data_IF_252744209333
#
_entry.id   IF_252744209333
#
_cell.length_a   1.000
_cell.length_b   1.000
_cell.length_c   1.000
_cell.angle_alpha   90.00
_cell.angle_beta   90.00
_cell.angle_gamma   90.00
#
_symmetry.space_group_name_H-M   'P 1'
#
loop_
_entity.id
_entity.type
_entity.pdbx_description
1 polymer ?
#
# COMPACT_ATOMS: atom_id res chain seq x y z
N UNK A 1 -3.68 12.44 3.28
CA UNK A 1 -3.12 11.53 4.36
C UNK A 1 -1.61 10.73 3.26
N UNK A 2 -2.04 10.43 2.48
CA UNK A 2 -0.50 9.36 1.61
C UNK A 2 0.69 10.57 0.99
N UNK A 3 0.24 11.97 0.92
CA UNK A 3 0.71 13.26 0.01
C UNK A 3 1.43 14.03 1.11
N UNK A 4 0.72 13.97 2.33
CA UNK A 4 1.05 14.73 3.82
C UNK A 4 2.30 13.77 3.86
N UNK A 5 2.21 12.53 3.99
CA UNK A 5 2.72 11.28 4.38
C UNK A 5 4.37 11.47 3.33
N UNK A 6 4.15 11.46 2.14
CA UNK A 6 5.30 11.85 1.29
C UNK A 6 6.27 13.50 0.85
N UNK A 7 5.18 14.52 1.38
CA UNK A 7 5.82 15.39 2.02
C UNK A 7 7.08 15.44 3.50
N UNK A 8 6.81 14.73 3.91
CA UNK A 8 7.16 14.59 5.20
C UNK A 8 8.53 13.58 5.72
N UNK A 9 8.10 12.41 4.74
CA UNK A 9 9.24 11.71 4.36
C UNK A 9 10.65 12.19 4.04
N UNK A 10 10.97 13.07 3.47
CA UNK A 10 12.36 13.52 3.43
C UNK A 10 12.56 13.90 4.58
N UNK A 11 11.82 15.09 5.46
CA UNK A 11 12.81 15.51 6.28
C UNK A 11 12.54 14.52 7.69
N UNK A 12 12.13 13.43 7.63
CA UNK A 12 12.14 12.21 8.75
C UNK A 12 13.20 11.62 8.39
N UNK A 13 13.94 10.98 7.25
CA UNK A 13 14.64 10.30 6.53
C UNK A 13 16.31 11.35 7.03
N UNK A 14 15.96 12.48 7.07
CA UNK A 14 17.00 13.56 7.15
C UNK A 14 17.29 13.81 8.78
N UNK A 15 16.54 13.62 9.27
CA UNK A 15 16.08 13.68 10.77
C UNK A 15 17.01 12.14 11.36
N UNK A 16 16.39 11.14 10.91
CA UNK A 16 16.94 10.04 11.48
C UNK A 16 18.30 9.86 10.78
N UNK A 17 18.92 10.01 10.21
CA UNK A 17 20.30 10.13 9.81
C UNK A 17 21.16 10.59 10.47
N UNK A 18 20.59 12.44 10.60
CA UNK A 18 21.60 13.14 11.31
C UNK A 18 21.60 12.47 12.80
N UNK A 19 20.82 11.64 13.31
CA UNK A 19 20.32 11.14 14.70
C UNK A 19 22.06 9.62 14.49
N UNK A 20 21.87 9.16 13.34
CA UNK A 20 22.61 8.08 13.13
C UNK A 20 24.27 8.43 13.52
N UNK A 21 24.54 9.54 12.49
CA UNK A 21 26.00 10.31 12.40
C UNK A 21 25.96 10.75 13.82
N UNK A 22 25.40 11.22 14.68
CA UNK A 22 25.49 11.86 15.84
C UNK A 22 26.48 10.94 16.92
N UNK A 23 25.59 9.30 16.79
CA UNK A 23 26.16 8.72 17.57
C UNK A 23 27.18 7.79 17.36
N UNK A 24 27.33 8.01 15.49
CA UNK A 24 28.57 7.24 15.21
C UNK A 24 29.70 8.22 15.12
N UNK A 25 30.03 9.24 15.23
CA UNK A 25 30.54 10.43 15.27
C UNK A 25 31.21 10.66 16.83
N UNK A 26 30.28 9.98 17.79
CA UNK A 26 30.95 9.70 19.06
C UNK A 26 31.83 8.62 19.14
N UNK A 27 33.21 8.76 19.72
CA UNK A 27 34.13 7.55 19.81
C UNK A 27 33.34 6.60 21.12
N UNK A 28 33.96 5.41 20.88
CA UNK A 28 33.32 4.14 21.78
C UNK A 28 33.49 4.65 23.13
N UNK A 29 32.76 4.40 24.17
CA UNK A 29 32.96 3.95 25.54
C UNK A 29 33.95 3.40 26.08
N UNK A 30 34.94 3.29 26.94
CA UNK A 30 35.85 2.37 27.78
C UNK A 30 34.58 1.43 28.94
N UNK A 31 33.31 2.29 29.54
CA UNK A 31 32.47 1.42 29.87
C UNK A 31 31.68 0.70 29.23
N UNK A 32 31.87 -0.55 29.34
CA UNK A 32 30.75 -1.69 28.58
C UNK A 32 29.16 -1.03 28.53
N UNK A 33 28.92 -0.66 29.83
CA UNK A 33 27.54 0.00 29.84
C UNK A 33 26.84 0.66 28.36
N UNK A 34 27.74 1.90 29.03
CA UNK A 34 28.28 2.94 27.71
C UNK A 34 27.98 2.55 26.23
N UNK A 35 28.90 1.91 26.09
CA UNK A 35 29.24 1.12 24.95
C UNK A 35 27.54 0.41 24.50
N UNK A 36 27.37 -0.55 24.84
CA UNK A 36 26.37 -1.46 25.04
C UNK A 36 25.13 -0.21 24.15
N UNK A 37 24.60 0.63 25.29
CA UNK A 37 23.93 1.43 25.33
C UNK A 37 24.11 2.62 23.87
N UNK A 38 25.25 2.85 23.19
CA UNK A 38 25.70 3.31 22.28
C UNK A 38 25.27 2.70 20.71
N UNK A 39 25.56 1.30 20.99
CA UNK A 39 25.88 0.24 20.31
C UNK A 39 24.00 0.05 19.88
N UNK A 40 23.15 -0.15 21.24
CA UNK A 40 21.75 -0.34 20.64
C UNK A 40 21.19 1.47 19.98
N UNK A 41 21.61 2.23 20.14
CA UNK A 41 21.40 3.72 20.01
C UNK A 41 21.22 3.73 18.06
N UNK A 42 22.77 2.94 18.13
CA UNK A 42 22.87 3.20 16.50
C UNK A 42 21.72 2.15 16.33
N UNK A 43 22.12 1.04 16.20
CA UNK A 43 21.21 0.08 16.02
C UNK A 43 19.61 0.56 15.46
N UNK A 44 18.78 1.32 16.89
CA UNK A 44 17.64 1.58 16.78
C UNK A 44 17.38 2.92 15.74
N UNK A 45 18.31 3.77 15.21
CA UNK A 45 18.50 4.67 14.76
C UNK A 45 19.10 4.35 12.96
N UNK A 46 19.20 3.07 12.86
CA UNK A 46 19.44 2.35 11.45
C UNK A 46 18.25 1.40 11.24
N UNK A 47 17.66 0.85 12.44
CA UNK A 47 16.04 0.21 11.72
C UNK A 47 15.00 1.38 11.58
N UNK A 48 14.93 2.79 12.36
CA UNK A 48 14.37 3.57 11.99
C UNK A 48 14.20 4.29 10.58
N UNK A 49 15.67 4.42 10.14
CA UNK A 49 15.97 4.84 8.42
C UNK A 49 15.21 3.25 7.95
N UNK A 50 15.24 2.54 8.02
CA UNK A 50 14.83 1.53 6.96
C UNK A 50 13.24 1.36 7.26
N UNK A 51 12.94 1.66 8.25
CA UNK A 51 11.28 1.69 8.15
C UNK A 51 10.28 3.00 7.57
N UNK A 52 11.45 4.09 7.75
CA UNK A 52 10.96 5.05 6.98
C UNK A 52 11.11 5.02 5.30
N UNK A 53 12.13 3.95 5.08
CA UNK A 53 12.12 3.95 3.50
C UNK A 53 10.73 3.47 2.72
N UNK A 54 11.14 1.79 4.20
CA UNK A 54 9.80 0.94 3.81
C UNK A 54 8.49 1.53 3.35
N UNK A 55 8.59 2.46 4.57
CA UNK A 55 7.16 3.06 4.16
C UNK A 55 7.15 4.49 3.05
N UNK A 56 8.37 4.71 2.34
CA UNK A 56 8.42 5.81 1.35
C UNK A 56 8.28 4.73 0.29
N UNK A 57 8.52 3.35 0.33
CA UNK A 57 8.20 2.13 -0.83
C UNK A 57 6.81 2.13 -1.12
N UNK A 58 6.00 1.72 0.28
CA UNK A 58 4.92 1.33 0.02
C UNK A 58 3.96 2.84 -0.14
N UNK A 59 4.72 3.78 0.25
CA UNK A 59 4.36 5.45 -0.06
C UNK A 59 4.17 5.49 -1.43
N UNK A 60 4.64 4.35 -2.29
CA UNK A 60 4.88 4.98 -3.84
C UNK A 60 4.50 4.14 -4.58
N UNK A 61 4.52 2.23 -4.47
CA UNK A 61 3.89 1.51 -4.91
C UNK A 61 2.12 1.49 -5.18
N UNK A 62 1.45 1.91 -4.09
CA UNK A 62 -0.19 2.08 -4.09
C UNK A 62 -0.68 3.07 -5.20
N UNK A 63 0.13 4.12 -5.74
CA UNK A 63 -0.08 4.64 -6.99
C UNK A 63 -0.37 4.28 -8.79
N UNK A 64 0.22 3.17 -8.60
CA UNK A 64 0.59 1.87 -9.82
C UNK A 64 -0.60 0.83 -9.72
N UNK A 65 -1.05 0.88 -8.60
CA UNK A 65 -2.36 0.36 -8.14
C UNK A 65 -3.57 0.74 -8.64
N UNK A 66 -3.37 2.03 -8.74
CA UNK A 66 -5.03 3.25 -8.52
C UNK A 66 -4.77 4.01 -9.79
N UNK A 67 -3.74 4.14 -10.86
CA UNK A 67 -3.55 4.46 -11.92
C UNK A 67 -3.65 3.47 -13.08
N UNK A 68 -4.16 2.95 -12.83
CA UNK A 68 -3.92 1.58 -13.93
C UNK A 68 -5.63 1.42 -14.90
N UNK A 69 -5.91 1.92 -16.09
CA UNK A 69 -7.43 1.88 -16.59
C UNK A 69 -8.26 0.91 -16.26
N UNK A 70 -8.32 -0.22 -15.27
CA UNK A 70 -8.44 -1.39 -15.20
C UNK A 70 -9.72 -1.90 -14.40
N UNK A 71 -9.70 -1.53 -12.93
CA UNK A 71 -9.94 -2.29 -11.91
C UNK A 71 -11.66 -1.66 -11.51
N UNK A 72 -11.76 -0.60 -11.26
CA UNK A 72 -13.18 0.08 -11.68
C UNK A 72 -14.11 0.10 -12.78
N UNK A 73 -13.92 0.75 -13.49
CA UNK A 73 -14.21 0.46 -14.66
C UNK A 73 -14.58 -0.31 -15.54
N UNK A 74 -13.85 -1.67 -15.03
CA UNK A 74 -13.90 -3.58 -15.79
C UNK A 74 -15.17 -4.04 -14.72
N UNK A 75 -14.37 -3.60 -14.04
CA UNK A 75 -16.13 -3.91 -12.89
C UNK A 75 -17.05 -3.25 -12.95
N UNK A 76 -17.15 -1.77 -13.38
CA UNK A 76 -18.36 -1.66 -13.82
C UNK A 76 -18.86 -2.38 -14.71
N UNK A 77 -18.23 -2.30 -15.97
CA UNK A 77 -18.59 -2.71 -16.89
C UNK A 77 -19.17 -4.92 -17.15
N UNK A 78 -18.45 -5.45 -15.91
CA UNK A 78 -19.13 -6.70 -15.52
C UNK A 78 -20.24 -6.82 -15.16
N UNK A 79 -20.69 -5.47 -14.35
CA UNK A 79 -21.73 -5.47 -13.63
C UNK A 79 -23.06 -4.95 -14.58
N UNK A 80 -22.68 -4.27 -15.25
CA UNK A 80 -23.60 -3.30 -16.45
C UNK A 80 -23.98 -5.29 -17.45
N UNK A 81 -22.68 -5.74 -18.02
CA UNK A 81 -23.06 -6.78 -18.89
C UNK A 81 -23.89 -7.94 -18.15
N UNK A 82 -23.84 -8.28 -16.85
CA UNK A 82 -24.64 -9.32 -16.08
C UNK A 82 -26.14 -8.34 -15.87
N UNK A 83 -26.50 -7.62 -16.08
CA UNK A 83 -27.45 -6.84 -15.85
C UNK A 83 -28.09 -7.01 -16.81
N UNK A 84 -27.78 -6.45 -18.44
CA UNK A 84 -27.97 -6.73 -19.48
C UNK A 84 -29.05 -8.61 -19.79
N UNK A 85 -27.54 -9.20 -19.47
CA UNK A 85 -28.18 -10.84 -19.39
C UNK A 85 -29.40 -11.36 -19.01
N UNK A 86 -29.26 -10.42 -17.26
CA UNK A 86 -30.30 -10.74 -16.76
C UNK A 86 -31.75 -10.10 -17.20
N UNK A 87 -31.63 -9.35 -17.76
CA UNK A 87 -32.67 -8.44 -19.02
C UNK A 87 -33.61 -9.09 -19.66
N UNK A 88 -32.21 -9.75 -20.65
CA UNK A 88 -32.49 -10.72 -21.70
C UNK A 88 -33.72 -11.59 -21.36
N UNK A 89 -32.86 -11.96 -20.22
CA UNK A 89 -33.64 -13.18 -19.76
C UNK A 89 -35.37 -13.49 -19.01
N UNK A 90 -35.69 -12.22 -19.07
CA UNK A 90 -36.54 -11.77 -18.34
C UNK A 90 -37.73 -11.33 -19.53
N UNK A 91 -37.45 -10.83 -20.96
CA UNK A 91 -38.30 -10.87 -21.94
C UNK A 91 -38.52 -12.07 -22.87
N UNK A 92 -37.91 -12.97 -22.79
CA UNK A 92 -38.36 -13.82 -23.38
C UNK A 92 -39.53 -14.98 -22.58
N UNK A 93 -40.61 -14.98 -22.16
CA UNK A 93 -41.51 -15.79 -21.98
C UNK A 93 -41.21 -17.04 -22.85
N UNK A 94 -40.92 -18.44 -22.44
CA UNK A 94 -40.86 -19.57 -22.96
C UNK A 94 -42.60 -20.14 -23.23
N UNK A 95 -43.00 -19.27 -24.49
CA UNK A 95 -44.16 -20.18 -24.97
C UNK A 95 -43.91 -21.87 -25.26
N UNK A 96 -44.24 -22.29 -24.18
CA UNK A 96 -44.56 -23.67 -24.03
C UNK A 96 -45.89 -24.13 -24.59
N UNK A 97 -46.21 -23.89 -26.07
CA UNK A 97 -47.32 -24.70 -26.60
C UNK A 97 -47.68 -25.22 -26.39
N UNK A 98 -49.22 -26.13 -25.47
CA UNK A 98 -49.93 -27.13 -25.11
C UNK A 98 -50.69 -27.71 -26.16
N UNK A 99 -49.82 -28.66 -26.50
CA UNK A 99 -50.95 -29.55 -27.60
C UNK A 99 -51.23 -30.80 -26.53
N UNK A 100 -52.62 -30.16 -26.12
CA UNK A 100 -53.77 -31.17 -25.82
C UNK A 100 -54.24 -31.40 -26.94
N UNK A 101 -54.57 -33.14 -27.16
CA UNK A 101 -55.96 -33.80 -27.38
C UNK A 101 -56.57 -34.00 -29.15
N UNK A 102 -56.98 -34.66 -29.81
CA UNK A 102 -57.28 -34.89 -31.04
C UNK A 102 -57.01 -36.77 -31.10
#
# INVERSE_FOLDING_TARGET
MRSQLLQKLPTMLDAAIEAYQRIAATPPSDDPKLFAASQTAAKAALAHIEQIMDLAESALKKEDAQTGPGSGEIETLLKSARLAVAQDRRDHPETGDGRADE
#
